data_IF_590010715676
#
_entry.id   IF_590010715676
#
_cell.length_a   1.000
_cell.length_b   1.000
_cell.length_c   1.000
_cell.angle_alpha   90.00
_cell.angle_beta   90.00
_cell.angle_gamma   90.00
#
_symmetry.space_group_name_H-M   'P 1'
#
loop_
_entity.id
_entity.type
_entity.pdbx_description
1 polymer ?
#
# COMPACT_ATOMS: atom_id res chain seq x y z
N UNK A 1 -8.89 -10.51 -14.93
CA UNK A 1 -8.71 -9.40 -15.65
C UNK A 1 -9.75 -8.71 -14.72
N UNK A 2 -9.46 -7.75 -14.45
CA UNK A 2 -10.54 -6.37 -13.43
C UNK A 2 -10.14 -5.33 -14.53
N UNK A 3 -11.01 -4.82 -14.89
CA UNK A 3 -11.47 -4.14 -15.92
C UNK A 3 -10.93 -2.80 -15.93
N UNK A 4 -10.23 -1.78 -16.89
CA UNK A 4 -9.44 -0.86 -16.62
C UNK A 4 -10.07 0.19 -16.20
N UNK A 5 -9.52 1.15 -15.20
CA UNK A 5 -10.36 1.64 -13.86
C UNK A 5 -9.65 2.92 -15.14
N UNK A 6 -10.84 3.25 -15.76
CA UNK A 6 -11.25 4.86 -16.31
C UNK A 6 -11.36 6.11 -15.68
N UNK A 7 -10.34 6.77 -15.87
CA UNK A 7 -10.52 8.54 -14.98
C UNK A 7 -10.25 9.42 -16.25
N UNK A 8 -11.50 10.21 -16.18
CA UNK A 8 -12.11 11.63 -17.42
C UNK A 8 -11.50 10.79 -18.62
N UNK A 9 -9.77 11.30 -19.14
CA UNK A 9 -9.44 10.90 -20.50
C UNK A 9 -8.34 10.07 -20.41
N UNK A 10 -7.86 9.35 -19.31
CA UNK A 10 -6.85 8.51 -18.80
C UNK A 10 -7.41 7.05 -18.40
N UNK A 11 -6.79 6.00 -18.60
CA UNK A 11 -7.02 4.72 -18.45
C UNK A 11 -5.74 4.12 -17.21
N UNK A 12 -6.25 2.98 -16.65
CA UNK A 12 -5.02 2.19 -15.97
C UNK A 12 -5.52 1.16 -15.13
N UNK A 13 -4.52 0.03 -15.75
CA UNK A 13 -5.09 -1.29 -15.50
C UNK A 13 -3.81 -1.82 -15.17
N UNK A 14 -4.12 -2.93 -14.22
CA UNK A 14 -2.78 -3.83 -14.03
C UNK A 14 -3.01 -5.25 -14.24
N UNK A 15 -1.82 -5.97 -14.47
CA UNK A 15 -1.89 -7.36 -15.18
C UNK A 15 -1.27 -7.85 -14.43
N UNK A 16 -1.30 -9.68 -14.30
CA UNK A 16 -0.38 -10.34 -13.13
C UNK A 16 0.44 -11.04 -14.78
N UNK A 17 1.71 -11.05 -14.07
CA UNK A 17 2.73 -11.93 -15.19
C UNK A 17 3.03 -12.72 -14.50
N UNK A 18 2.65 -14.23 -14.74
CA UNK A 18 3.40 -15.22 -14.00
C UNK A 18 4.59 -15.64 -14.77
N UNK A 19 5.68 -16.08 -13.92
CA UNK A 19 6.80 -16.71 -14.68
C UNK A 19 6.82 -17.72 -15.39
N UNK A 20 7.65 -18.23 -16.84
CA UNK A 20 8.18 -19.31 -17.07
C UNK A 20 8.10 -20.44 -16.72
N UNK A 21 9.26 -20.12 -15.31
CA UNK A 21 9.77 -21.20 -14.30
C UNK A 21 9.71 -20.66 -13.04
N UNK A 22 9.63 -21.71 -11.87
CA UNK A 22 9.66 -21.63 -10.89
C UNK A 22 10.53 -20.60 -10.64
N UNK A 23 11.57 -20.50 -10.89
CA UNK A 23 13.12 -19.66 -10.57
C UNK A 23 12.49 -17.89 -10.54
N UNK A 24 11.58 -17.54 -11.09
CA UNK A 24 11.36 -16.41 -11.32
C UNK A 24 10.43 -15.83 -10.37
N UNK A 25 10.40 -14.68 -10.27
CA UNK A 25 9.35 -13.87 -9.40
C UNK A 25 8.04 -13.87 -9.84
N UNK A 26 6.34 -14.45 -9.29
CA UNK A 26 5.85 -13.82 -10.19
C UNK A 26 5.77 -12.09 -10.01
N UNK A 27 5.20 -11.63 -11.02
CA UNK A 27 5.42 -9.98 -11.14
C UNK A 27 3.70 -9.34 -11.49
N UNK A 28 3.47 -8.23 -11.23
CA UNK A 28 2.50 -7.20 -11.51
C UNK A 28 3.09 -5.65 -12.47
N UNK A 29 2.22 -6.18 -13.82
CA UNK A 29 2.20 -4.25 -14.61
C UNK A 29 1.58 -3.53 -14.34
N UNK A 30 1.68 -2.35 -13.99
CA UNK A 30 0.59 -1.27 -14.12
C UNK A 30 0.62 -0.83 -15.12
N UNK A 31 0.10 -0.30 -16.31
CA UNK A 31 0.05 0.42 -17.36
C UNK A 31 -1.19 1.69 -16.91
N UNK A 32 -0.64 2.94 -17.59
CA UNK A 32 -1.61 3.96 -17.63
C UNK A 32 -1.41 4.92 -18.94
N UNK A 33 -2.32 5.68 -19.36
CA UNK A 33 -2.30 5.95 -20.28
C UNK A 33 -3.52 7.24 -20.36
N UNK A 34 -2.45 8.39 -20.37
CA UNK A 34 -3.10 9.86 -19.84
C UNK A 34 -3.80 10.04 -18.33
N UNK A 35 -3.05 8.79 -17.00
CA UNK A 35 -3.30 9.01 -15.93
C UNK A 35 -2.98 10.07 -15.17
N UNK A 36 -3.10 10.70 -15.20
CA UNK A 36 -2.60 12.26 -14.70
C UNK A 36 -3.16 12.87 -13.46
N UNK A 37 -2.35 13.14 -12.45
CA UNK A 37 -2.15 14.36 -11.34
C UNK A 37 -1.83 15.45 -12.08
N UNK A 38 -2.38 16.69 -10.66
CA UNK A 38 -2.33 17.96 -11.23
C UNK A 38 -1.66 18.57 -9.64
N UNK A 39 -0.92 19.48 -9.71
CA UNK A 39 -0.15 20.43 -8.56
C UNK A 39 0.32 21.48 -9.24
N UNK A 40 0.31 22.59 -8.05
CA UNK A 40 0.99 23.58 -8.48
C UNK A 40 2.36 23.84 -9.13
N UNK A 41 2.78 22.58 -8.66
CA UNK A 41 4.09 21.86 -9.21
C UNK A 41 3.97 21.54 -10.82
N UNK A 42 3.03 20.96 -10.84
CA UNK A 42 2.53 20.63 -12.27
C UNK A 42 1.04 20.48 -12.69
N UNK A 43 1.09 21.79 -13.47
CA UNK A 43 -0.08 22.49 -13.53
C UNK A 43 -0.81 21.74 -15.11
N UNK A 44 -0.19 21.11 -15.71
CA UNK A 44 -0.51 20.56 -16.66
C UNK A 44 -0.62 19.15 -16.65
N UNK A 45 -0.34 18.79 -15.54
CA UNK A 45 -0.81 17.41 -15.34
C UNK A 45 0.80 16.56 -15.28
N UNK A 46 1.39 15.19 -14.61
CA UNK A 46 1.97 14.34 -14.38
C UNK A 46 1.49 12.86 -14.49
N UNK A 47 1.73 11.94 -15.13
CA UNK A 47 1.65 10.27 -14.58
C UNK A 47 1.67 9.91 -13.02
N UNK A 48 0.86 9.72 -12.74
CA UNK A 48 0.46 8.85 -11.07
C UNK A 48 1.16 7.98 -11.09
N UNK A 49 1.91 6.86 -11.63
CA UNK A 49 2.92 6.51 -11.64
C UNK A 49 4.20 6.71 -11.00
N UNK A 50 4.58 8.12 -11.48
CA UNK A 50 5.58 8.37 -11.04
C UNK A 50 5.79 8.99 -10.08
N UNK A 51 4.45 9.22 -9.11
CA UNK A 51 4.24 9.80 -7.85
C UNK A 51 4.44 8.49 -7.09
N UNK A 52 3.94 7.27 -7.43
CA UNK A 52 3.85 5.92 -6.85
C UNK A 52 4.73 5.30 -6.74
N UNK A 53 5.75 5.74 -8.00
CA UNK A 53 7.12 4.91 -7.73
C UNK A 53 8.19 5.81 -6.70
N UNK A 54 8.05 7.04 -6.75
CA UNK A 54 8.76 8.28 -5.63
C UNK A 54 7.90 7.53 -4.30
N UNK A 55 7.10 7.16 -3.99
CA UNK A 55 6.29 6.84 -2.31
C UNK A 55 7.11 5.43 -2.22
N UNK A 56 6.83 4.27 -3.09
CA UNK A 56 7.35 3.25 -3.19
C UNK A 56 9.14 3.15 -2.19
N UNK A 57 10.11 4.03 -3.13
CA UNK A 57 11.46 4.05 -2.73
C UNK A 57 11.49 4.49 -1.27
N UNK A 58 10.79 5.99 -1.22
CA UNK A 58 11.09 6.65 -0.01
C UNK A 58 10.25 5.96 1.15
N UNK A 59 9.39 5.36 1.16
CA UNK A 59 8.75 4.23 2.43
C UNK A 59 9.50 3.27 2.07
N UNK A 60 9.86 2.57 1.15
CA UNK A 60 11.02 1.34 1.28
C UNK A 60 12.27 1.86 2.04
N UNK A 61 12.84 2.99 1.59
CA UNK A 61 13.83 3.92 2.97
C UNK A 61 13.37 4.05 4.23
N UNK A 62 12.45 4.06 4.41
CA UNK A 62 11.85 4.63 5.63
C UNK A 62 11.99 2.94 6.44
N UNK A 63 12.08 1.88 5.69
CA UNK A 63 11.64 0.70 6.56
C UNK A 63 10.45 0.31 6.79
N UNK A 64 9.42 0.39 5.69
CA UNK A 64 7.97 0.52 5.64
C UNK A 64 8.17 -0.50 4.67
N UNK A 65 7.57 -1.81 4.54
CA UNK A 65 7.51 -2.63 3.44
C UNK A 65 6.72 -2.33 2.63
N UNK A 66 6.70 -2.73 0.79
CA UNK A 66 6.35 -1.82 -0.16
C UNK A 66 6.42 -3.04 -1.19
N UNK A 67 5.94 -3.40 -2.31
CA UNK A 67 6.21 -4.10 -3.44
C UNK A 67 7.63 -4.02 -4.03
N UNK A 68 8.03 -4.86 -3.89
CA UNK A 68 10.01 -4.32 -4.83
C UNK A 68 9.60 -4.04 -6.67
N UNK A 69 10.17 -2.37 -6.65
CA UNK A 69 9.94 -2.09 -7.51
C UNK A 69 10.99 -2.97 -8.15
N UNK A 70 10.58 -3.10 -9.36
CA UNK A 70 11.50 -3.89 -10.67
C UNK A 70 11.73 -2.59 -11.69
N UNK A 71 10.89 -2.58 -12.15
CA UNK A 71 10.82 -1.61 -12.92
C UNK A 71 9.62 -0.19 -13.10
N UNK A 72 10.17 1.12 -13.54
CA UNK A 72 8.93 1.94 -13.95
C UNK A 72 9.38 3.29 -14.91
N UNK A 73 8.70 3.76 -15.13
CA UNK A 73 8.56 4.74 -16.86
C UNK A 73 7.87 5.62 -16.93
N UNK A 74 7.69 6.42 -17.73
CA UNK A 74 6.70 7.20 -18.17
C UNK A 74 7.41 8.19 -19.31
N UNK A 75 6.69 8.10 -20.54
CA UNK A 75 7.32 8.82 -21.42
C UNK A 75 5.66 9.64 -21.97
N UNK A 76 5.78 10.74 -23.42
CA UNK A 76 5.22 10.93 -23.90
C UNK A 76 5.22 10.35 -25.50
N UNK A 77 4.29 10.38 -25.87
CA UNK A 77 4.16 9.41 -27.22
C UNK A 77 2.61 10.35 -27.71
N UNK A 78 3.03 10.81 -29.00
CA UNK A 78 1.72 11.61 -29.69
C UNK A 78 1.05 12.29 -29.07
N UNK A 79 1.78 13.51 -28.04
CA UNK A 79 1.12 14.26 -26.57
C UNK A 79 0.46 13.35 -25.69
N UNK A 80 0.19 12.21 -25.99
CA UNK A 80 -0.15 11.56 -24.68
C UNK A 80 0.58 10.16 -23.52
N UNK A 81 0.41 10.60 -22.20
CA UNK A 81 1.33 10.23 -21.36
C UNK A 81 1.30 8.93 -21.60
N UNK A 82 2.36 7.53 -21.41
CA UNK A 82 2.29 7.08 -21.60
C UNK A 82 3.04 5.99 -20.15
N UNK A 83 2.79 5.80 -19.24
CA UNK A 83 3.40 4.55 -18.19
C UNK A 83 3.32 3.33 -17.80
N UNK A 84 4.67 2.88 -17.09
CA UNK A 84 4.68 1.66 -16.94
C UNK A 84 5.04 1.29 -15.74
N UNK A 85 4.81 0.51 -14.86
CA UNK A 85 5.30 0.33 -13.08
C UNK A 85 4.75 -1.35 -13.17
N UNK A 86 6.57 -1.98 -13.08
CA UNK A 86 6.58 -3.48 -12.64
C UNK A 86 7.20 -3.79 -11.47
N UNK A 87 6.11 -4.16 -10.49
CA UNK A 87 6.77 -4.75 -8.98
C UNK A 87 6.30 -6.13 -8.83
N UNK A 88 7.29 -6.84 -8.20
CA UNK A 88 7.36 -7.96 -7.59
C UNK A 88 5.93 -8.27 -6.51
N UNK A 89 5.26 -9.19 -6.63
CA UNK A 89 4.30 -9.67 -5.73
C UNK A 89 4.47 -10.03 -4.66
N UNK A 90 3.66 -9.44 -3.47
CA UNK A 90 4.05 -10.25 -2.56
C UNK A 90 3.19 -11.40 -2.05
N UNK A 91 4.44 -12.63 -2.13
CA UNK A 91 4.10 -13.99 -1.65
C UNK A 91 3.56 -14.04 -0.34
N UNK A 92 2.60 -15.04 -0.45
CA UNK A 92 1.70 -15.62 0.82
C UNK A 92 1.41 -14.24 1.61
N UNK A 93 0.77 -12.84 1.09
CA UNK A 93 0.25 -11.92 1.96
C UNK A 93 -0.92 -11.83 1.73
N UNK A 94 -2.10 -11.76 2.27
CA UNK A 94 -3.32 -11.52 2.28
C UNK A 94 -3.97 -9.48 2.66
N UNK A 95 -4.93 -9.32 2.00
CA UNK A 95 -5.42 -7.84 2.41
C UNK A 95 -6.01 -8.09 3.43
N UNK A 96 -5.76 -6.98 4.21
CA UNK A 96 -6.41 -6.72 5.66
C UNK A 96 -8.36 -6.92 5.50
N UNK A 97 -8.76 -6.64 4.63
CA UNK A 97 -10.20 -6.83 4.08
C UNK A 97 -10.40 -8.63 3.92
N UNK A 98 -9.26 -9.56 3.30
CA UNK A 98 -9.24 -10.87 3.34
C UNK A 98 -9.02 -11.42 4.53
N UNK A 99 -8.12 -10.62 5.49
CA UNK A 99 -8.18 -11.40 6.59
C UNK A 99 -9.39 -11.62 7.75
N UNK A 100 -10.34 -10.34 7.15
CA UNK A 100 -11.22 -10.57 8.14
C UNK A 100 -12.73 -11.22 7.61
N UNK A 101 -12.26 -11.88 6.33
CA UNK A 101 -13.33 -12.65 5.69
C UNK A 101 -12.96 -14.48 5.92
N UNK A 102 -12.00 -14.88 6.68
CA UNK A 102 -11.54 -15.82 7.28
C UNK A 102 -11.54 -15.48 8.82
N UNK A 103 -11.84 -16.75 9.49
CA UNK A 103 -11.28 -16.91 10.74
C UNK A 103 -10.29 -17.12 10.93
N UNK A 104 -9.27 -16.61 12.64
CA UNK A 104 -7.74 -16.75 12.62
C UNK A 104 -7.83 -16.54 14.30
N UNK A 105 -6.73 -17.00 14.62
CA UNK A 105 -6.91 -16.82 16.33
C UNK A 105 -6.05 -15.71 17.14
N UNK A 106 -7.01 -15.49 18.25
CA UNK A 106 -6.59 -14.12 18.69
C UNK A 106 -5.31 -13.62 18.48
N UNK A 107 -4.25 -14.87 18.80
CA UNK A 107 -3.15 -14.38 18.91
C UNK A 107 -2.58 -13.60 17.56
N UNK A 108 -2.83 -14.60 16.59
CA UNK A 108 -1.96 -13.98 15.37
C UNK A 108 -3.06 -12.84 15.02
N UNK A 109 -4.39 -11.93 14.74
CA UNK A 109 -4.91 -11.10 14.85
C UNK A 109 -4.08 -9.88 15.81
N UNK A 110 -4.08 -9.87 16.96
CA UNK A 110 -2.93 -9.12 17.79
C UNK A 110 -1.40 -9.29 17.18
N UNK A 111 -1.13 -10.19 16.84
CA UNK A 111 -0.09 -9.75 16.34
C UNK A 111 -0.04 -9.11 15.01
N UNK A 112 -0.65 -9.40 14.57
CA UNK A 112 -0.62 -8.91 13.09
C UNK A 112 -1.01 -7.36 12.93
N UNK A 113 -2.26 -6.98 14.30
CA UNK A 113 -2.38 -5.61 14.48
C UNK A 113 -1.41 -4.79 15.00
N UNK A 114 -0.54 -5.08 15.25
CA UNK A 114 0.47 -4.75 16.39
C UNK A 114 1.42 -4.57 15.57
N UNK A 115 2.16 -5.36 14.51
CA UNK A 115 2.84 -5.04 13.39
C UNK A 115 2.34 -3.82 12.50
N UNK A 116 0.87 -4.08 11.97
CA UNK A 116 0.34 -3.17 10.95
C UNK A 116 0.40 -1.61 11.57
N UNK A 117 -0.17 -1.54 12.98
CA UNK A 117 0.28 -0.38 13.50
C UNK A 117 1.90 0.61 13.83
N UNK A 118 2.56 -0.70 14.00
CA UNK A 118 4.25 0.38 13.67
C UNK A 118 4.03 0.44 12.41
N UNK A 119 3.95 -0.03 11.40
CA UNK A 119 4.24 0.34 10.28
C UNK A 119 3.55 1.50 9.89
N UNK A 120 2.41 1.77 9.97
CA UNK A 120 1.31 3.13 10.05
C UNK A 120 1.95 4.12 10.82
N UNK A 121 2.43 4.00 12.13
CA UNK A 121 3.14 4.95 12.53
C UNK A 121 4.40 5.31 11.98
N UNK A 122 5.42 4.26 11.46
CA UNK A 122 6.83 4.71 10.92
C UNK A 122 6.35 5.50 9.50
N UNK A 123 5.55 5.34 8.81
CA UNK A 123 5.01 5.78 7.49
C UNK A 123 4.71 7.02 8.29
N UNK A 124 3.58 7.34 8.85
CA UNK A 124 3.49 8.96 9.66
C UNK A 124 4.88 9.55 10.27
N UNK A 125 5.33 8.64 10.81
CA UNK A 125 6.41 9.61 11.42
C UNK A 125 7.50 10.24 10.27
N UNK A 126 7.83 9.43 9.26
CA UNK A 126 8.13 9.92 7.80
C UNK A 126 7.78 10.95 7.11
N UNK A 127 6.30 11.64 8.10
CA UNK A 127 5.16 12.31 7.13
C UNK A 127 4.59 11.93 5.98
N UNK A 128 4.64 10.73 5.67
CA UNK A 128 3.88 10.40 4.62
C UNK A 128 2.80 9.46 4.41
N UNK A 129 2.01 10.29 3.79
CA UNK A 129 0.41 9.99 3.75
C UNK A 129 0.28 8.94 3.17
N UNK A 130 -0.40 7.88 2.97
CA UNK A 130 -1.15 6.74 2.57
C UNK A 130 -1.89 7.30 0.86
N UNK A 131 -2.95 7.77 1.52
CA UNK A 131 -3.87 9.23 0.30
C UNK A 131 -4.85 7.71 -0.01
N UNK A 132 -4.62 6.59 0.30
CA UNK A 132 -6.15 5.67 -0.33
C UNK A 132 -5.60 4.57 1.17
N UNK A 133 -5.81 5.01 2.53
CA UNK A 133 -5.78 3.16 3.53
C UNK A 133 -7.03 2.82 3.37
N UNK A 134 -7.14 2.11 2.63
CA UNK A 134 -8.29 1.29 2.92
C UNK A 134 -7.60 -0.02 3.20
N UNK A 135 -8.35 -1.03 4.20
CA UNK A 135 -7.69 -2.20 4.23
C UNK A 135 -7.80 -2.97 3.19
N UNK A 136 -8.67 -3.14 1.71
CA UNK A 136 -7.67 -4.16 0.53
C UNK A 136 -6.60 -3.54 0.41
N UNK A 137 -5.69 -2.22 1.08
CA UNK A 137 -4.45 -1.69 0.06
C UNK A 137 -3.55 -2.13 1.55
N UNK A 138 -4.03 -2.12 2.41
CA UNK A 138 -3.10 -2.77 3.68
C UNK A 138 -2.98 -4.17 3.39
N UNK A 139 -1.56 -4.83 3.43
CA UNK A 139 -1.40 -6.43 3.11
C UNK A 139 -0.83 -7.10 4.48
N UNK A 140 -0.79 -8.33 4.93
CA UNK A 140 -0.26 -8.84 6.07
C UNK A 140 -0.03 -10.32 5.78
N UNK A 141 1.04 -10.76 6.40
CA UNK A 141 1.51 -11.77 6.48
C UNK A 141 1.10 -12.46 7.96
N UNK A 142 1.09 -13.23 8.48
CA UNK A 142 1.35 -13.90 9.78
C UNK A 142 1.83 -15.25 9.53
N UNK A 143 3.01 -15.42 10.19
CA UNK A 143 3.45 -17.01 10.30
C UNK A 143 3.86 -17.47 11.25
N UNK A 144 3.78 -18.61 12.00
CA UNK A 144 4.00 -19.34 12.96
C UNK A 144 5.02 -20.53 12.97
N UNK A 145 5.79 -20.67 13.29
CA UNK A 145 7.22 -22.02 13.41
C UNK A 145 6.60 -22.81 14.85
N UNK A 146 6.59 -23.62 14.69
CA UNK A 146 6.19 -25.03 15.84
C UNK A 146 7.49 -24.69 16.69
N UNK A 147 6.63 -24.60 17.90
CA UNK A 147 6.61 -24.01 19.45
C UNK A 147 7.74 -22.44 19.64
N UNK A 148 6.87 -21.30 18.56
CA UNK A 148 7.04 -19.92 18.54
C UNK A 148 5.98 -19.29 18.54
N UNK A 149 6.44 -18.47 19.07
CA UNK A 149 5.20 -16.74 19.13
C UNK A 149 4.88 -16.22 17.19
N UNK A 150 4.02 -15.97 17.12
CA UNK A 150 3.43 -15.82 15.70
C UNK A 150 4.18 -14.64 15.45
N UNK A 151 5.02 -14.51 14.17
CA UNK A 151 5.57 -13.37 13.59
C UNK A 151 4.56 -12.26 12.31
N UNK A 152 4.55 -11.47 12.40
CA UNK A 152 3.63 -10.69 11.28
C UNK A 152 4.25 -9.83 10.40
N UNK A 153 3.89 -9.69 9.05
CA UNK A 153 4.90 -8.67 8.61
C UNK A 153 3.44 -7.91 7.38
N UNK A 154 3.48 -6.46 7.44
CA UNK A 154 2.63 -6.18 6.94
C UNK A 154 3.59 -4.98 5.57
N UNK A 155 2.62 -4.83 4.83
CA UNK A 155 3.34 -4.51 3.16
C UNK A 155 1.63 -3.51 2.97
N UNK A 156 2.47 -2.08 2.25
CA UNK A 156 1.43 -0.73 2.09
C UNK A 156 1.33 -1.14 -0.07
N UNK A 157 0.22 -1.02 -0.31
CA UNK A 157 -0.21 -0.87 -2.03
C UNK A 157 -0.83 0.22 -1.79
N UNK A 158 -0.89 0.58 -3.19
CA UNK A 158 -1.92 1.41 -4.25
C UNK A 158 -1.07 2.62 -3.92
N UNK A 159 -0.26 3.08 -3.97
CA UNK A 159 0.54 4.48 -3.10
C UNK A 159 0.81 5.26 -4.40
N UNK A 160 -0.39 5.49 -5.20
CA UNK A 160 -0.51 6.28 -5.97
C UNK A 160 -0.85 7.96 -5.92
N UNK A 161 -1.90 7.73 -5.04
CA UNK A 161 -2.17 9.22 -3.74
C UNK A 161 -1.48 9.18 -2.86
N UNK A 162 -0.38 8.98 -2.53
CA UNK A 162 0.33 8.83 -1.51
C UNK A 162 1.67 10.32 -1.66
N UNK A 163 1.64 10.88 -0.25
CA UNK A 163 2.13 11.94 -0.68
C UNK A 163 2.72 12.56 0.96
N UNK A 164 4.21 13.17 0.68
CA UNK A 164 4.95 14.04 1.93
C UNK A 164 4.01 14.97 2.20
N UNK A 165 3.70 14.94 3.65
CA UNK A 165 2.84 16.03 4.51
C UNK A 165 4.16 16.95 5.30
N UNK A 166 3.73 18.05 5.62
CA UNK A 166 4.16 18.99 6.43
C UNK A 166 4.39 18.38 8.20
N UNK A 167 2.78 17.66 8.58
CA UNK A 167 3.46 17.40 9.15
C UNK A 167 3.03 16.17 9.86
N UNK A 168 3.19 15.18 10.42
CA UNK A 168 3.23 13.59 11.02
C UNK A 168 1.19 13.83 11.16
N UNK A 169 0.70 14.70 12.57
CA UNK A 169 -0.61 14.85 12.37
C UNK A 169 -1.47 14.90 11.01
N UNK A 170 -0.81 15.67 10.00
CA UNK A 170 -1.99 15.91 9.01
C UNK A 170 -1.82 14.53 8.37
N UNK A 171 -0.98 13.96 8.09
CA UNK A 171 -0.77 12.08 7.37
C UNK A 171 -1.56 11.63 7.88
N UNK A 172 -1.46 11.54 9.64
CA UNK A 172 -2.09 10.14 10.04
C UNK A 172 -3.43 10.47 10.69
N UNK A 173 -3.99 11.97 11.05
CA UNK A 173 -5.34 11.98 10.83
C UNK A 173 -6.08 11.63 9.90
N UNK A 174 -6.04 12.04 8.47
CA UNK A 174 -6.32 11.87 7.09
C UNK A 174 -6.48 10.06 6.99
N UNK A 175 -5.48 9.31 6.91
CA UNK A 175 -5.26 7.96 6.71
C UNK A 175 -5.64 7.00 7.94
N UNK A 176 -5.53 7.63 8.96
CA UNK A 176 -6.85 6.74 10.14
C UNK A 176 -8.10 6.70 10.24
N UNK A 177 -8.51 8.07 9.88
CA UNK A 177 -9.91 8.66 9.24
C UNK A 177 -10.53 7.50 8.18
N UNK A 178 -9.46 7.16 7.00
CA UNK A 178 -9.83 6.85 6.06
C UNK A 178 -10.09 5.09 6.30
N UNK A 179 -9.31 4.82 7.04
CA UNK A 179 -9.33 3.36 6.94
C UNK A 179 -9.97 2.76 8.56
N UNK A 180 -10.45 3.95 9.07
CA UNK A 180 -12.15 3.76 10.21
C UNK A 180 -13.11 3.24 9.06
N UNK A 181 -13.40 4.14 8.23
CA UNK A 181 -14.08 4.21 7.18
C UNK A 181 -14.63 3.05 6.34
N UNK A 182 -13.26 2.32 5.88
CA UNK A 182 -12.97 1.51 5.03
C UNK A 182 -12.26 0.37 6.02
N UNK A 183 -12.49 -0.15 6.90
CA UNK A 183 -11.83 -1.08 7.65
C UNK A 183 -12.28 -2.62 7.20
N UNK A 184 -13.75 -2.08 6.45
CA UNK A 184 -14.69 -3.70 6.39
C UNK A 184 -15.24 -4.29 7.31
N UNK A 185 -15.05 -5.63 7.65
CA UNK A 185 -15.58 -6.09 8.81
C UNK A 185 -14.51 -6.34 10.24
N UNK A 186 -13.51 -5.63 10.39
CA UNK A 186 -12.87 -5.14 11.34
C UNK A 186 -13.89 -5.05 12.77
N UNK A 187 -13.65 -5.73 13.52
CA UNK A 187 -14.55 -5.15 15.18
C UNK A 187 -14.02 -4.21 15.91
N UNK A 188 -14.60 -3.81 16.12
CA UNK A 188 -14.05 -2.43 17.19
C UNK A 188 -12.90 -2.31 18.14
N UNK A 189 -13.14 -4.03 18.88
CA UNK A 189 -12.40 -4.27 19.27
C UNK A 189 -10.86 -4.25 18.68
N UNK A 190 -10.77 -4.98 17.73
CA UNK A 190 -9.54 -4.62 17.02
C UNK A 190 -9.29 -3.52 16.45
N UNK A 191 -9.91 -2.95 15.65
CA UNK A 191 -9.39 -1.61 15.85
C UNK A 191 -9.17 -0.55 17.13
N UNK A 192 -9.55 -1.09 18.26
CA UNK A 192 -9.21 -0.19 19.58
C UNK A 192 -7.20 -0.56 19.81
N UNK A 193 -7.19 -2.48 19.46
CA UNK A 193 -5.72 -2.55 19.45
C UNK A 193 -4.98 -2.23 18.62
N UNK A 194 -5.43 -2.17 17.47
CA UNK A 194 -4.79 -1.57 16.39
C UNK A 194 -4.78 0.24 16.62
N UNK A 195 -5.06 1.01 17.30
CA UNK A 195 -5.21 2.56 17.76
C UNK A 195 -4.12 2.49 18.92
N UNK A 196 -3.91 1.31 20.23
CA UNK A 196 -3.37 1.37 20.54
C UNK A 196 -1.74 1.34 19.93
N UNK A 197 -1.45 -0.04 19.56
CA UNK A 197 -0.31 -0.49 18.71
C UNK A 197 0.22 0.89 18.07
N UNK A 198 -0.70 1.20 17.61
CA UNK A 198 -0.09 2.41 16.15
C UNK A 198 0.30 4.12 17.52
N UNK A 199 -0.48 4.24 18.42
CA UNK A 199 0.06 5.18 19.30
C UNK A 199 1.27 5.13 19.78
N UNK A 200 0.99 3.79 20.07
CA UNK A 200 2.19 3.23 21.38
C UNK A 200 3.83 3.70 19.84
N UNK A 201 3.73 2.67 18.87
CA UNK A 201 4.50 3.06 17.87
C UNK A 201 5.17 4.55 17.40
N UNK A 202 4.21 5.38 17.50
CA UNK A 202 4.08 6.86 17.01
C UNK A 202 4.92 7.55 18.16
N UNK A 203 4.75 6.94 19.60
CA UNK A 203 5.13 7.90 20.57
C UNK A 203 6.61 7.14 20.72
N UNK A 204 7.21 6.40 20.39
CA UNK A 204 8.51 5.66 20.19
C UNK A 204 9.46 6.29 19.17
#
# INVERSE_FOLDING_TARGET
>A
MEPPNQRRAGESGVQLLLPRNTSHPTLYSKRQTSHLYRSPRYPLGRPTILREIYAYRALSQLGVTVPKLIYGSARRNEGQWQALLITQALTDFISLEQWYETEHSAKHTQCMLTALGATLARMHRGRWQHGCCYAKHLFVRVQEDEGSSPKADTALLDLEKSRRRWRTADASRHDMRQLKRHCGAMPESDWQLLMQAYTEALAA
#
